data_IF_456232243936
#
_entry.id   IF_456232243936
#
_cell.length_a   1.000
_cell.length_b   1.000
_cell.length_c   1.000
_cell.angle_alpha   90.00
_cell.angle_beta   90.00
_cell.angle_gamma   90.00
#
_symmetry.space_group_name_H-M   'P 1'
#
loop_
_entity.id
_entity.type
_entity.pdbx_description
1 polymer ?
#
# COMPACT_ATOMS: atom_id res chain seq x y z
N UNK A 1 34.88 -3.38 -27.02
CA UNK A 1 35.87 -3.92 -25.55
C UNK A 1 35.24 -5.06 -25.12
N UNK A 2 35.09 -6.52 -25.45
CA UNK A 2 34.49 -7.54 -24.65
C UNK A 2 34.83 -7.38 -23.10
N UNK A 3 33.69 -6.96 -22.49
CA UNK A 3 34.24 -6.84 -20.50
C UNK A 3 34.62 -8.22 -19.92
N UNK A 4 35.66 -8.43 -19.21
CA UNK A 4 36.25 -9.02 -18.63
C UNK A 4 35.28 -10.17 -17.89
N UNK A 5 34.99 -11.19 -17.68
CA UNK A 5 34.01 -11.43 -16.78
C UNK A 5 34.73 -11.49 -15.10
N UNK A 6 34.13 -11.17 -14.30
CA UNK A 6 34.42 -10.69 -12.69
C UNK A 6 34.26 -11.50 -11.94
N UNK A 7 34.92 -12.03 -10.95
CA UNK A 7 34.67 -13.00 -10.15
C UNK A 7 33.76 -13.01 -9.56
N UNK A 8 32.31 -12.12 -9.60
CA UNK A 8 30.93 -12.07 -8.99
C UNK A 8 29.96 -12.56 -10.46
N UNK A 9 30.35 -12.49 -11.64
CA UNK A 9 29.87 -12.94 -12.60
C UNK A 9 29.75 -14.49 -12.75
N UNK A 10 31.46 -15.08 -12.29
CA UNK A 10 31.28 -16.50 -12.43
C UNK A 10 30.92 -17.15 -10.76
N UNK A 11 31.01 -16.22 -10.04
CA UNK A 11 30.11 -16.84 -8.33
C UNK A 11 28.89 -17.18 -8.88
N UNK A 12 27.65 -15.90 -9.95
CA UNK A 12 26.52 -16.27 -10.29
C UNK A 12 26.30 -17.50 -10.99
N UNK A 13 27.38 -17.88 -12.08
CA UNK A 13 27.33 -18.75 -13.13
C UNK A 13 27.12 -20.15 -12.47
N UNK A 14 27.93 -20.50 -11.41
CA UNK A 14 28.42 -21.83 -10.87
C UNK A 14 27.22 -21.74 -9.61
N UNK A 15 26.65 -20.64 -9.28
CA UNK A 15 25.32 -20.92 -7.98
C UNK A 15 24.16 -21.94 -9.07
N UNK A 16 24.37 -21.64 -10.82
CA UNK A 16 23.39 -22.06 -11.49
C UNK A 16 23.89 -23.57 -11.82
N UNK A 17 24.77 -24.11 -11.80
CA UNK A 17 25.28 -25.31 -12.65
C UNK A 17 24.83 -26.23 -11.73
N UNK A 18 24.69 -26.75 -10.89
CA UNK A 18 24.21 -27.51 -9.85
C UNK A 18 22.10 -27.10 -9.95
N UNK A 19 21.53 -26.48 -10.39
CA UNK A 19 20.54 -26.40 -10.74
C UNK A 19 20.43 -26.78 -12.32
N UNK A 20 20.53 -28.07 -12.83
CA UNK A 20 19.79 -28.74 -13.73
C UNK A 20 18.02 -28.22 -13.63
N UNK A 21 17.59 -27.38 -14.10
CA UNK A 21 16.65 -26.91 -14.46
C UNK A 21 15.53 -27.63 -15.70
N UNK A 22 15.65 -28.84 -14.68
CA UNK A 22 14.94 -29.88 -15.62
C UNK A 22 13.77 -29.81 -15.62
N UNK A 23 13.98 -29.94 -17.53
CA UNK A 23 12.47 -29.34 -18.20
C UNK A 23 11.45 -29.44 -18.06
N UNK A 24 11.42 -30.47 -16.94
CA UNK A 24 9.91 -30.90 -16.07
C UNK A 24 9.76 -30.11 -14.99
N UNK A 25 10.47 -28.90 -14.48
CA UNK A 25 9.90 -28.04 -13.60
C UNK A 25 8.97 -26.88 -14.48
N UNK A 26 9.63 -26.66 -15.85
CA UNK A 26 8.52 -26.07 -16.70
C UNK A 26 8.06 -26.32 -17.42
N UNK A 27 8.04 -27.71 -17.30
CA UNK A 27 6.83 -28.17 -17.76
C UNK A 27 5.59 -28.34 -17.23
N UNK A 28 5.71 -28.62 -16.06
CA UNK A 28 5.14 -28.86 -14.85
C UNK A 28 4.09 -27.21 -14.26
N UNK A 29 5.17 -26.55 -14.59
CA UNK A 29 4.79 -25.30 -14.45
C UNK A 29 3.41 -25.03 -15.57
N UNK A 30 4.25 -24.59 -16.69
CA UNK A 30 3.03 -24.65 -17.73
C UNK A 30 1.95 -25.45 -17.86
N UNK A 31 1.82 -26.81 -17.47
CA UNK A 31 0.86 -27.77 -17.14
C UNK A 31 -0.16 -27.53 -16.53
N UNK A 32 0.55 -26.90 -14.98
CA UNK A 32 -0.15 -26.28 -14.25
C UNK A 32 -1.05 -24.89 -14.04
N UNK A 33 -0.28 -23.72 -15.33
CA UNK A 33 -1.06 -22.65 -15.69
C UNK A 33 -2.13 -22.64 -16.55
N UNK A 34 -1.58 -23.91 -17.60
CA UNK A 34 -2.33 -24.36 -18.71
C UNK A 34 -3.90 -25.51 -18.25
N UNK A 35 -3.79 -26.38 -17.07
CA UNK A 35 -4.63 -26.79 -16.27
C UNK A 35 -5.61 -25.92 -15.56
N UNK A 36 -4.83 -24.47 -14.89
CA UNK A 36 -5.99 -23.41 -14.44
C UNK A 36 -6.62 -22.53 -15.80
N UNK A 37 -6.12 -22.52 -16.53
CA UNK A 37 -7.13 -21.76 -17.31
C UNK A 37 -7.73 -22.20 -18.30
N UNK A 38 -8.19 -23.23 -18.02
CA UNK A 38 -9.84 -23.88 -18.62
C UNK A 38 -10.80 -23.83 -17.19
N UNK A 39 -10.29 -23.50 -16.12
CA UNK A 39 -10.93 -23.39 -14.38
C UNK A 39 -11.55 -22.06 -14.40
N UNK A 40 -10.48 -20.73 -14.73
CA UNK A 40 -11.38 -19.71 -14.05
C UNK A 40 -12.08 -18.72 -15.54
N UNK A 41 -13.22 -19.52 -15.90
CA UNK A 41 -14.26 -18.76 -16.13
C UNK A 41 -15.27 -18.48 -14.82
N UNK A 42 -14.48 -17.24 -14.29
CA UNK A 42 -14.98 -16.81 -12.94
C UNK A 42 -14.56 -15.22 -13.22
N UNK A 43 -15.73 -14.78 -14.22
CA UNK A 43 -15.43 -13.54 -14.48
C UNK A 43 -15.85 -12.50 -13.14
N UNK A 44 -14.38 -12.33 -11.94
CA UNK A 44 -14.58 -11.30 -11.29
C UNK A 44 -13.87 -9.95 -11.42
N UNK A 45 -14.75 -9.72 -12.33
CA UNK A 45 -13.75 -8.61 -12.55
C UNK A 45 -13.44 -7.17 -11.24
N UNK A 46 -14.04 -7.80 -10.04
CA UNK A 46 -14.09 -6.68 -8.62
C UNK A 46 -12.54 -6.17 -8.62
N UNK A 47 -11.34 -6.75 -8.25
CA UNK A 47 -10.32 -6.62 -8.13
C UNK A 47 -9.90 -5.52 -9.79
N UNK A 48 -10.37 -5.81 -10.62
CA UNK A 48 -9.65 -4.94 -11.10
C UNK A 48 -10.60 -3.57 -11.65
N UNK A 49 -11.70 -2.94 -11.04
CA UNK A 49 -12.60 -2.10 -10.91
C UNK A 49 -12.15 -1.69 -9.98
N UNK A 50 -11.78 -1.95 -8.70
CA UNK A 50 -11.92 -1.76 -7.98
C UNK A 50 -10.04 -0.75 -7.65
N UNK A 51 -9.23 -1.58 -8.56
CA UNK A 51 -7.58 -0.97 -8.63
C UNK A 51 -8.54 0.59 -9.43
N UNK A 52 -9.14 0.12 -10.81
CA UNK A 52 -9.19 1.54 -11.73
C UNK A 52 -10.33 2.50 -10.38
N UNK A 53 -10.81 2.01 -9.93
CA UNK A 53 -11.44 3.05 -8.74
C UNK A 53 -10.89 3.76 -8.10
N UNK A 54 -9.59 3.24 -7.01
CA UNK A 54 -8.73 3.78 -6.78
C UNK A 54 -7.61 4.77 -7.05
N UNK A 55 -7.48 4.39 -8.32
CA UNK A 55 -6.75 4.98 -9.18
C UNK A 55 -7.57 6.32 -9.44
N UNK A 56 -8.68 6.63 -9.84
CA UNK A 56 -9.23 7.44 -10.02
C UNK A 56 -9.67 8.15 -9.08
N UNK A 57 -10.02 8.01 -7.84
CA UNK A 57 -10.07 8.77 -6.32
C UNK A 57 -8.91 8.84 -6.33
N UNK A 58 -7.52 8.66 -6.38
CA UNK A 58 -6.28 9.32 -6.16
C UNK A 58 -6.04 10.41 -6.98
N UNK A 59 -6.45 10.51 -7.95
CA UNK A 59 -6.79 11.86 -9.28
C UNK A 59 -7.37 12.72 -8.80
N UNK A 60 -8.53 12.50 -8.55
CA UNK A 60 -9.54 13.26 -7.66
C UNK A 60 -9.17 14.04 -6.07
N UNK A 61 -8.48 12.88 -5.38
CA UNK A 61 -8.00 13.95 -3.86
C UNK A 61 -6.36 14.46 -4.49
N UNK A 62 -5.87 14.17 -5.43
CA UNK A 62 -4.91 15.01 -5.70
C UNK A 62 -5.17 16.27 -6.49
N UNK A 63 -6.14 16.58 -7.29
CA UNK A 63 -6.41 17.94 -8.44
C UNK A 63 -7.35 18.50 -6.95
N UNK A 64 -7.97 17.94 -6.24
CA UNK A 64 -8.55 18.63 -5.14
C UNK A 64 -8.17 19.52 -3.89
N UNK A 65 -8.37 20.39 -3.12
CA UNK A 65 -7.31 20.89 -2.05
C UNK A 65 -8.27 19.79 -0.82
N UNK A 66 -8.81 18.57 -0.99
CA UNK A 66 -9.44 17.55 -0.39
C UNK A 66 -8.35 17.66 1.24
N UNK A 67 -6.86 17.33 1.10
CA UNK A 67 -5.88 17.34 2.13
C UNK A 67 -6.06 18.68 3.15
N UNK A 68 -6.08 19.71 1.93
CA UNK A 68 -6.19 20.86 3.09
C UNK A 68 -7.51 20.95 3.87
N UNK A 69 -8.45 20.63 3.37
CA UNK A 69 -9.85 20.87 4.14
C UNK A 69 -9.86 19.60 5.48
N UNK A 70 -9.24 18.22 5.08
CA UNK A 70 -9.07 17.56 5.98
C UNK A 70 -8.08 17.81 7.26
N UNK A 71 -7.14 18.65 7.18
CA UNK A 71 -5.77 19.02 8.10
C UNK A 71 -6.69 20.44 8.61
N UNK A 72 -7.52 21.01 7.88
CA UNK A 72 -8.04 22.42 7.95
C UNK A 72 -9.44 21.99 9.34
N UNK A 73 -10.11 20.72 9.07
CA UNK A 73 -10.95 20.50 10.26
C UNK A 73 -10.33 19.63 11.62
N UNK A 74 -9.48 18.96 11.37
CA UNK A 74 -8.23 18.19 12.26
C UNK A 74 -7.64 19.44 12.92
N UNK A 75 -7.39 20.26 12.45
CA UNK A 75 -6.60 22.02 13.60
C UNK A 75 -7.96 22.61 14.23
N UNK A 76 -9.59 22.77 13.53
CA UNK A 76 -10.39 23.41 14.13
C UNK A 76 -10.81 22.48 15.46
N UNK A 77 -11.35 20.89 15.19
CA UNK A 77 -11.26 20.07 15.86
C UNK A 77 -10.85 19.38 17.00
N UNK A 78 -9.26 20.12 17.10
CA UNK A 78 -8.30 20.43 17.83
C UNK A 78 -8.56 21.37 18.66
N UNK A 79 -8.32 22.27 18.05
CA UNK A 79 -8.31 23.68 18.97
C UNK A 79 -9.77 24.20 19.59
N UNK A 80 -11.11 23.00 19.41
CA UNK A 80 -11.93 23.44 19.93
C UNK A 80 -12.44 22.48 21.24
N UNK A 81 -11.57 21.24 21.17
CA UNK A 81 -11.08 20.89 22.24
C UNK A 81 -10.37 20.90 23.56
N UNK A 82 -9.66 21.77 22.85
CA UNK A 82 -8.41 22.23 23.90
C UNK A 82 -9.17 23.59 24.70
N UNK A 83 -10.26 24.14 23.53
CA UNK A 83 -11.19 25.19 24.34
C UNK A 83 -12.05 25.08 25.14
N UNK A 84 -12.22 23.86 24.96
CA UNK A 84 -13.44 23.40 26.11
C UNK A 84 -12.71 22.75 27.31
N UNK A 85 -11.77 21.60 27.32
CA UNK A 85 -10.28 21.69 28.04
C UNK A 85 -10.42 22.72 29.08
N UNK A 86 -10.20 24.25 28.51
CA UNK A 86 -9.74 25.47 29.17
C UNK A 86 -10.78 25.93 29.85
N UNK A 87 -12.14 25.35 29.27
CA UNK A 87 -13.24 26.71 29.56
C UNK A 87 -13.25 25.90 30.99
N UNK A 88 -13.69 24.21 30.87
CA UNK A 88 -13.73 23.61 31.91
C UNK A 88 -13.15 23.48 32.73
N UNK A 89 -11.61 23.54 32.85
CA UNK A 89 -10.64 24.02 34.06
C UNK A 89 -10.91 24.85 34.44
N UNK A 90 -11.52 26.37 33.90
CA UNK A 90 -11.28 27.36 34.78
C UNK A 90 -12.66 27.09 35.31
N UNK A 91 -13.82 26.96 34.87
CA UNK A 91 -14.66 26.94 35.54
C UNK A 91 -14.88 26.14 37.03
N UNK A 92 -13.91 24.74 36.83
CA UNK A 92 -14.14 24.09 38.10
C UNK A 92 -12.74 24.61 39.11
N UNK A 93 -12.04 25.25 38.96
CA UNK A 93 -11.05 26.11 39.51
C UNK A 93 -11.61 27.53 40.29
N UNK A 94 -12.74 28.15 39.86
CA UNK A 94 -13.92 28.70 39.94
C UNK A 94 -14.86 28.04 41.50
N UNK A 95 -15.20 26.98 41.06
CA UNK A 95 -16.15 26.38 41.71
C UNK A 95 -15.48 26.27 43.03
N UNK A 96 -14.15 25.80 42.96
CA UNK A 96 -13.02 25.02 44.32
C UNK A 96 -12.67 26.32 44.77
N UNK A 97 -12.64 27.75 44.32
CA UNK A 97 -12.55 28.71 44.87
C UNK A 97 -13.35 29.56 45.69
N UNK A 98 -15.31 28.74 45.88
CA UNK A 98 -16.11 29.41 46.20
C UNK A 98 -16.89 28.56 47.33
N UNK A 99 -16.47 26.86 47.33
CA UNK A 99 -16.57 26.14 48.20
C UNK A 99 -15.64 26.26 49.26
#
# INVERSE_FOLDING_TARGET
>A
MQQEWDDLDRLIASSFDDIDAKEDYNVKLLNKTNKNSQRYTVSNYTPALSFIAAGVLLIITYASNLQYNIYNLEFWMRSYALSLGYNFNSIMKIFERVI
#
